data_IF_811121438769
#
_entry.id   IF_811121438769
#
_cell.length_a   1.000
_cell.length_b   1.000
_cell.length_c   1.000
_cell.angle_alpha   90.00
_cell.angle_beta   90.00
_cell.angle_gamma   90.00
#
_symmetry.space_group_name_H-M   'P 1'
#
loop_
_entity.id
_entity.type
_entity.pdbx_description
1 polymer ?
#
# COMPACT_ATOMS: atom_id res chain seq x y z
N UNK A 1 45.45 31.55 56.68
CA UNK A 1 45.54 32.45 56.86
C UNK A 1 45.08 33.13 55.11
N UNK A 2 44.20 33.41 55.49
CA UNK A 2 43.97 35.00 55.02
C UNK A 2 44.11 35.73 53.51
N UNK A 3 42.91 36.23 52.75
CA UNK A 3 42.10 36.26 53.13
C UNK A 3 41.09 37.34 52.07
N UNK A 4 40.14 37.27 52.22
CA UNK A 4 38.84 38.46 50.70
C UNK A 4 39.59 39.13 50.52
N UNK A 5 39.06 39.90 49.36
CA UNK A 5 38.48 40.81 48.53
C UNK A 5 37.63 40.86 47.34
N UNK A 6 36.46 40.93 47.65
CA UNK A 6 35.31 41.43 46.80
C UNK A 6 35.31 42.44 45.82
N UNK A 7 34.91 42.89 44.54
CA UNK A 7 34.28 43.80 44.40
C UNK A 7 32.68 42.85 43.40
N UNK A 8 31.46 43.34 43.97
CA UNK A 8 30.13 43.18 42.70
C UNK A 8 30.03 44.20 41.98
N UNK A 9 29.25 43.99 40.81
CA UNK A 9 27.77 44.86 41.11
C UNK A 9 26.73 43.84 40.41
N UNK A 10 25.87 43.92 41.39
CA UNK A 10 23.92 43.34 40.76
C UNK A 10 23.41 43.99 40.09
N UNK A 11 22.43 43.63 39.17
CA UNK A 11 21.37 43.93 38.81
C UNK A 11 20.17 43.08 39.04
N UNK A 12 19.49 43.14 39.56
CA UNK A 12 18.64 42.50 39.98
C UNK A 12 17.45 41.82 38.97
N UNK A 13 16.94 40.40 39.09
CA UNK A 13 15.89 39.73 38.89
C UNK A 13 14.09 40.21 38.83
N UNK A 14 13.16 40.82 37.65
CA UNK A 14 11.97 41.00 37.75
C UNK A 14 11.35 39.51 37.50
N UNK A 15 10.94 38.59 38.48
CA UNK A 15 10.09 37.83 38.52
C UNK A 15 9.05 38.10 37.38
N UNK A 16 8.69 37.90 36.75
CA UNK A 16 7.48 37.69 35.96
C UNK A 16 6.81 36.23 36.30
N UNK A 17 6.11 36.58 37.26
CA UNK A 17 4.84 35.85 37.61
C UNK A 17 4.30 34.46 37.08
N UNK A 18 5.05 33.50 37.18
CA UNK A 18 4.17 32.03 36.08
C UNK A 18 3.12 31.36 36.98
N UNK A 19 2.80 32.06 37.84
CA UNK A 19 1.66 31.42 38.80
C UNK A 19 0.49 31.66 38.51
N UNK A 20 0.13 32.47 37.54
CA UNK A 20 -1.41 32.91 36.97
C UNK A 20 -1.54 32.31 36.08
N UNK A 21 -1.00 31.42 34.85
CA UNK A 21 -1.05 30.51 34.04
C UNK A 21 -1.79 28.57 34.35
N UNK A 22 -2.04 29.12 35.85
CA UNK A 22 -2.14 27.30 36.20
C UNK A 22 -3.46 26.98 36.80
N UNK A 23 -5.01 28.15 36.62
CA UNK A 23 -6.07 27.82 37.12
C UNK A 23 -7.08 28.07 35.60
N UNK A 24 -6.84 27.04 35.44
CA UNK A 24 -8.34 26.52 34.59
C UNK A 24 -9.31 24.94 35.10
N UNK A 25 -10.54 25.27 35.09
CA UNK A 25 -11.07 24.55 35.90
C UNK A 25 -11.53 22.95 35.44
N UNK A 26 -11.03 22.03 36.56
CA UNK A 26 -11.30 20.77 36.54
C UNK A 26 -12.77 19.88 35.78
N UNK A 27 -12.42 19.91 34.73
CA UNK A 27 -13.73 18.72 34.14
C UNK A 27 -13.31 17.36 34.56
N UNK A 28 -14.47 17.41 35.18
CA UNK A 28 -14.81 15.58 35.24
C UNK A 28 -15.64 14.89 34.60
N UNK A 29 -14.70 14.27 33.72
CA UNK A 29 -15.04 13.18 32.42
C UNK A 29 -14.90 11.94 33.08
N UNK A 30 -16.35 11.94 33.94
CA UNK A 30 -16.38 9.94 33.74
C UNK A 30 -16.09 9.54 32.40
N UNK A 31 -15.30 8.55 31.93
CA UNK A 31 -15.23 7.79 31.12
C UNK A 31 -16.09 6.38 31.20
N UNK A 32 -17.11 6.57 31.39
CA UNK A 32 -17.82 5.33 31.07
C UNK A 32 -17.25 4.31 29.57
N UNK A 33 -16.98 3.00 30.04
CA UNK A 33 -16.88 1.96 29.11
C UNK A 33 -18.48 1.97 28.30
N UNK A 34 -18.07 1.74 26.64
CA UNK A 34 -19.04 0.76 26.33
C UNK A 34 -18.08 -0.08 25.22
N UNK A 35 -18.00 -1.63 25.35
CA UNK A 35 -19.43 -1.92 24.94
C UNK A 35 -19.44 -3.42 25.31
N UNK A 36 -20.25 -3.72 25.86
CA UNK A 36 -20.58 -5.36 26.62
C UNK A 36 -21.48 -5.78 25.66
N UNK A 37 -20.48 -7.14 24.81
CA UNK A 37 -21.38 -8.16 24.24
C UNK A 37 -22.73 -9.07 24.69
N UNK A 38 -23.55 -8.31 25.21
CA UNK A 38 -25.02 -8.87 25.30
C UNK A 38 -26.16 -8.09 24.61
N UNK A 39 -26.67 -8.13 23.05
CA UNK A 39 -27.94 -8.33 22.94
C UNK A 39 -28.07 -8.42 21.70
N UNK A 40 -27.39 -9.75 20.99
CA UNK A 40 -27.46 -9.97 19.66
C UNK A 40 -28.54 -11.33 19.40
N UNK A 41 -29.71 -11.88 20.34
CA UNK A 41 -29.94 -13.03 20.62
C UNK A 41 -31.76 -12.76 20.32
N UNK A 42 -32.04 -11.64 19.58
CA UNK A 42 -33.62 -11.43 19.78
C UNK A 42 -33.99 -11.17 18.56
N UNK A 43 -33.82 -11.25 17.16
CA UNK A 43 -34.01 -10.48 16.11
C UNK A 43 -33.59 -11.62 14.84
N UNK A 44 -34.41 -13.01 14.72
CA UNK A 44 -34.21 -14.21 14.11
C UNK A 44 -35.98 -14.38 13.65
N UNK A 45 -36.48 -13.52 13.23
CA UNK A 45 -38.06 -13.92 12.52
C UNK A 45 -38.12 -13.73 11.16
N UNK A 46 -37.12 -14.40 10.44
CA UNK A 46 -38.18 -14.68 8.81
C UNK A 46 -38.85 -13.47 8.03
N UNK A 47 -38.51 -12.80 7.36
CA UNK A 47 -38.06 -13.01 6.07
C UNK A 47 -39.75 -13.52 4.91
N UNK A 48 -40.39 -12.72 4.04
CA UNK A 48 -41.05 -13.74 3.27
C UNK A 48 -41.46 -11.96 2.42
N UNK A 49 -40.73 -12.13 0.91
CA UNK A 49 -41.32 -11.73 -0.35
C UNK A 49 -41.83 -10.47 -0.54
N UNK A 50 -41.86 -9.87 -2.02
CA UNK A 50 -41.32 -10.22 -3.39
C UNK A 50 -41.34 -9.09 -4.34
N UNK A 51 -40.28 -9.50 -5.22
CA UNK A 51 -40.50 -8.84 -6.78
C UNK A 51 -41.51 -7.80 -7.27
N UNK A 52 -41.33 -6.86 -8.31
CA UNK A 52 -40.85 -6.75 -9.18
C UNK A 52 -41.79 -6.02 -9.85
N UNK A 53 -41.05 -5.20 -11.00
CA UNK A 53 -41.54 -3.89 -12.13
C UNK A 53 -41.89 -4.73 -13.26
N UNK A 54 -43.02 -4.51 -13.52
CA UNK A 54 -43.12 -4.85 -15.41
C UNK A 54 -44.46 -3.87 -15.50
N UNK A 55 -44.57 -2.89 -16.49
CA UNK A 55 -45.73 -2.61 -17.65
C UNK A 55 -46.96 -1.86 -16.86
N UNK A 56 -46.93 -0.93 -17.59
CA UNK A 56 -47.77 -0.01 -18.42
C UNK A 56 -49.40 0.07 -18.68
N UNK A 57 -50.11 1.39 -18.59
CA UNK A 57 -51.33 1.89 -18.90
C UNK A 57 -52.14 2.22 -17.83
N UNK A 58 -52.70 3.52 -17.47
CA UNK A 58 -53.79 3.87 -16.97
C UNK A 58 -55.26 3.72 -17.66
N UNK A 59 -56.54 3.98 -17.56
CA UNK A 59 -57.19 5.15 -16.34
C UNK A 59 -57.91 4.84 -15.63
N UNK A 60 -58.19 5.40 -14.59
CA UNK A 60 -59.74 5.81 -14.37
C UNK A 60 -60.67 6.12 -13.02
N UNK A 61 -60.56 7.05 -12.16
CA UNK A 61 -61.62 7.81 -11.39
C UNK A 61 -62.29 6.98 -10.65
N UNK A 62 -61.85 8.15 -9.44
CA UNK A 62 -63.38 8.37 -8.21
C UNK A 62 -63.88 7.53 -7.14
N UNK A 63 -63.60 7.58 -6.01
CA UNK A 63 -64.45 8.38 -4.70
C UNK A 63 -64.28 7.11 -3.71
N UNK A 64 -64.43 7.69 -2.62
CA UNK A 64 -65.27 7.48 -1.43
C UNK A 64 -64.98 6.30 -0.65
N UNK A 65 -64.38 6.41 0.54
CA UNK A 65 -64.97 7.15 1.59
C UNK A 65 -64.97 6.28 3.09
N UNK A 66 -64.10 6.91 4.11
CA UNK A 66 -64.09 6.76 5.71
C UNK A 66 -64.68 5.14 6.30
N UNK A 67 -63.75 4.66 7.22
CA UNK A 67 -63.22 4.98 8.01
C UNK A 67 -62.99 3.07 8.47
N UNK A 68 -61.90 2.85 8.87
CA UNK A 68 -61.46 2.28 10.30
C UNK A 68 -59.84 2.50 10.61
N UNK A 69 -59.71 2.39 12.28
CA UNK A 69 -58.48 3.00 12.88
C UNK A 69 -57.36 3.02 13.49
N UNK A 70 -56.53 3.70 13.64
CA UNK A 70 -55.09 3.37 14.34
C UNK A 70 -53.96 2.51 13.88
N UNK A 71 -53.05 3.53 13.55
CA UNK A 71 -51.82 2.89 14.43
C UNK A 71 -50.78 4.23 14.64
N UNK A 72 -49.56 4.49 15.39
CA UNK A 72 -48.99 5.23 15.53
C UNK A 72 -47.87 6.22 14.98
N UNK A 73 -47.35 7.57 14.78
CA UNK A 73 -46.17 8.29 14.88
C UNK A 73 -45.48 7.12 15.09
N UNK A 74 -44.43 6.28 14.22
CA UNK A 74 -43.01 6.94 14.64
C UNK A 74 -41.96 7.24 13.04
N UNK A 75 -41.88 8.44 12.96
CA UNK A 75 -40.65 8.93 12.14
C UNK A 75 -39.84 8.14 13.09
N UNK A 76 -38.94 7.59 12.44
CA UNK A 76 -37.36 7.43 12.58
C UNK A 76 -36.40 8.50 11.91
N UNK A 77 -36.20 9.80 12.48
CA UNK A 77 -34.97 10.20 12.13
C UNK A 77 -33.87 9.44 12.03
N UNK A 78 -33.29 9.48 10.80
CA UNK A 78 -31.67 8.80 10.64
C UNK A 78 -30.61 8.90 11.30
N UNK A 79 -30.45 8.12 12.04
CA UNK A 79 -29.08 8.18 13.10
C UNK A 79 -28.07 8.77 12.83
N UNK A 80 -27.45 9.36 13.06
CA UNK A 80 -26.23 10.26 11.98
C UNK A 80 -25.24 9.20 11.41
N UNK A 81 -25.05 8.00 12.29
CA UNK A 81 -23.76 7.44 11.94
C UNK A 81 -24.26 6.64 10.31
N UNK A 82 -25.71 6.68 9.93
CA UNK A 82 -26.52 6.44 8.72
C UNK A 82 -25.86 7.29 7.59
N UNK A 83 -25.81 8.77 7.95
CA UNK A 83 -25.54 9.34 7.10
C UNK A 83 -23.92 9.56 7.23
N UNK A 84 -23.25 9.49 7.90
CA UNK A 84 -22.02 9.28 7.88
C UNK A 84 -21.36 8.06 7.06
N UNK A 85 -22.24 6.43 7.25
CA UNK A 85 -21.83 5.51 6.43
C UNK A 85 -22.28 5.99 4.91
N UNK A 86 -23.00 6.46 4.60
CA UNK A 86 -23.35 6.83 3.01
C UNK A 86 -22.74 7.98 2.23
N UNK A 87 -21.95 8.98 3.26
CA UNK A 87 -21.03 9.86 3.03
C UNK A 87 -19.84 8.87 2.86
N UNK A 88 -19.28 7.85 3.09
CA UNK A 88 -18.05 6.94 3.38
C UNK A 88 -18.09 6.43 2.00
N UNK A 89 -19.49 5.63 2.15
CA UNK A 89 -19.94 4.88 0.52
C UNK A 89 -19.44 6.01 -0.48
N UNK A 90 -20.11 7.03 -0.46
CA UNK A 90 -19.78 7.84 -1.88
C UNK A 90 -18.60 8.53 -2.01
N UNK A 91 -18.03 9.01 -1.28
CA UNK A 91 -16.77 9.06 -1.25
C UNK A 91 -15.51 8.09 -1.76
N UNK A 92 -15.73 6.64 -1.37
CA UNK A 92 -15.18 5.66 -2.14
C UNK A 92 -15.48 5.61 -3.42
N UNK A 93 -16.61 5.89 -4.18
CA UNK A 93 -17.61 6.15 -5.59
C UNK A 93 -16.06 6.42 -6.31
N UNK A 94 -15.64 5.36 -7.52
CA UNK A 94 -14.43 5.64 -8.48
C UNK A 94 -15.31 6.32 -9.64
N UNK A 95 -15.16 7.26 -10.20
CA UNK A 95 -16.20 8.11 -11.21
C UNK A 95 -15.39 7.99 -12.61
N UNK A 96 -15.89 7.36 -13.78
CA UNK A 96 -15.70 7.85 -15.13
C UNK A 96 -16.80 8.49 -15.73
N UNK A 97 -16.12 9.65 -16.20
CA UNK A 97 -17.06 10.42 -16.93
C UNK A 97 -18.24 10.82 -16.43
N UNK A 98 -18.20 10.87 -15.18
CA UNK A 98 -19.51 11.60 -14.30
C UNK A 98 -20.47 10.18 -14.14
N UNK A 99 -19.47 9.20 -14.62
CA UNK A 99 -20.77 7.78 -14.00
C UNK A 99 -19.81 7.24 -13.20
N UNK A 100 -20.47 6.17 -11.91
CA UNK A 100 -19.87 4.98 -10.90
C UNK A 100 -19.52 3.92 -11.94
N UNK A 101 -18.21 3.71 -12.00
CA UNK A 101 -17.60 2.49 -12.35
C UNK A 101 -16.83 1.64 -11.32
N UNK A 102 -17.33 1.73 -10.22
CA UNK A 102 -16.83 0.79 -9.25
C UNK A 102 -16.47 1.78 -7.65
N UNK A 103 -16.38 1.13 -6.58
CA UNK A 103 -15.66 1.15 -5.44
C UNK A 103 -13.78 1.65 -4.99
N UNK A 104 -13.50 2.05 -4.36
CA UNK A 104 -11.92 2.37 -4.00
C UNK A 104 -12.25 0.81 -3.06
N UNK A 105 -11.27 0.02 -2.53
CA UNK A 105 -10.96 -0.92 -1.98
C UNK A 105 -10.52 -0.61 -0.80
N UNK A 106 -9.81 0.47 -0.05
CA UNK A 106 -9.80 1.24 0.74
C UNK A 106 -10.23 2.31 0.34
N UNK A 107 -10.68 3.36 1.36
CA UNK A 107 -10.85 5.02 1.24
C UNK A 107 -9.80 5.62 2.59
N UNK A 108 -8.45 4.93 2.68
CA UNK A 108 -7.25 5.37 4.41
C UNK A 108 -7.10 6.80 3.23
N UNK A 109 -7.42 7.58 4.22
CA UNK A 109 -6.92 9.27 4.28
C UNK A 109 -5.55 9.18 4.76
N UNK A 110 -4.67 7.93 5.19
CA UNK A 110 -3.46 7.76 5.68
C UNK A 110 -2.48 7.90 4.91
N UNK A 111 -2.38 7.86 3.97
CA UNK A 111 -1.09 8.01 2.79
C UNK A 111 -1.58 9.37 1.33
N UNK A 112 -1.42 10.69 1.86
CA UNK A 112 -1.80 11.22 0.53
C UNK A 112 -0.49 11.16 -0.34
N UNK A 113 0.66 10.28 -0.16
CA UNK A 113 1.89 9.67 -0.54
C UNK A 113 1.43 8.31 -1.68
N UNK A 114 1.66 8.39 -2.57
CA UNK A 114 1.13 7.08 -3.63
C UNK A 114 2.67 6.25 -3.59
N UNK A 115 2.05 4.99 -2.66
CA UNK A 115 3.18 4.12 -2.93
C UNK A 115 3.27 3.06 -4.04
N UNK A 116 4.73 2.38 -4.11
CA UNK A 116 5.25 1.85 -4.95
C UNK A 116 4.46 0.94 -6.08
N UNK A 117 3.31 0.15 -5.06
CA UNK A 117 2.48 -0.29 -5.56
C UNK A 117 1.10 0.14 -6.18
N UNK A 118 0.84 0.76 -6.12
CA UNK A 118 -0.05 1.81 -6.17
C UNK A 118 0.49 2.29 -7.87
N UNK A 119 1.50 2.89 -7.86
CA UNK A 119 1.98 3.19 -9.40
C UNK A 119 2.14 2.01 -10.30
N UNK A 120 2.86 0.05 -9.75
CA UNK A 120 3.15 -1.12 -10.56
C UNK A 120 1.60 -1.07 -11.24
N UNK A 121 0.28 -1.04 -10.01
CA UNK A 121 -1.19 -1.51 -10.51
C UNK A 121 -1.49 -0.86 -11.49
N UNK A 122 -1.45 0.68 -11.23
CA UNK A 122 -1.97 1.61 -12.28
C UNK A 122 -0.93 1.38 -13.64
N UNK A 123 -0.05 1.06 -13.88
CA UNK A 123 1.05 0.50 -14.96
C UNK A 123 0.03 -0.55 -15.70
N UNK A 124 -0.29 -1.77 -15.13
CA UNK A 124 -0.33 -2.63 -15.39
C UNK A 124 -1.68 -2.67 -15.70
N UNK A 125 -2.77 -2.01 -14.98
CA UNK A 125 -4.23 -2.13 -15.50
C UNK A 125 -3.88 -0.74 -16.80
N UNK A 126 -3.49 0.52 -16.55
CA UNK A 126 -3.13 0.87 -18.29
C UNK A 126 -2.60 0.13 -19.52
N UNK A 127 -1.79 -0.63 -18.91
CA UNK A 127 -1.60 -1.67 -20.18
C UNK A 127 -2.70 -3.15 -20.59
N UNK A 128 -3.23 -3.36 -19.46
CA UNK A 128 -4.66 -3.87 -19.70
C UNK A 128 -5.53 -3.39 -20.72
N UNK A 129 -6.14 -2.40 -20.57
CA UNK A 129 -6.47 -1.43 -20.89
C UNK A 129 -6.72 -1.35 -22.17
N UNK A 130 -5.21 -1.02 -22.71
CA UNK A 130 -5.46 -0.83 -24.47
C UNK A 130 -5.78 -1.44 -25.10
N UNK A 131 -6.06 -3.18 -24.96
CA UNK A 131 -6.36 -4.38 -25.92
C UNK A 131 -8.25 -3.73 -25.63
N UNK A 132 -8.73 -3.00 -24.69
CA UNK A 132 -10.17 -3.29 -23.86
C UNK A 132 -10.68 -2.09 -24.72
N UNK A 133 -9.90 -1.16 -25.18
CA UNK A 133 -10.49 0.00 -25.93
C UNK A 133 -11.37 -0.22 -27.06
N UNK A 134 -12.35 0.39 -27.42
CA UNK A 134 -13.23 0.53 -28.59
C UNK A 134 -12.02 0.97 -29.74
N UNK A 135 -12.26 0.66 -31.12
CA UNK A 135 -11.56 1.38 -32.20
C UNK A 135 -12.16 2.44 -32.82
N UNK A 136 -13.11 3.05 -31.68
CA UNK A 136 -13.53 4.64 -32.33
C UNK A 136 -12.77 5.59 -32.04
N UNK A 137 -13.14 7.02 -32.81
CA UNK A 137 -12.56 8.13 -31.95
C UNK A 137 -11.97 8.88 -31.03
N UNK A 138 -13.33 8.06 -30.19
CA UNK A 138 -13.28 8.29 -28.27
C UNK A 138 -11.94 7.59 -27.79
N UNK A 139 -11.89 6.17 -28.64
CA UNK A 139 -11.13 5.19 -27.87
C UNK A 139 -9.37 5.12 -28.80
N UNK A 140 -9.68 5.70 -29.57
CA UNK A 140 -8.26 6.22 -30.05
C UNK A 140 -7.89 7.51 -28.88
N UNK A 141 -8.43 8.71 -28.51
CA UNK A 141 -8.01 9.22 -27.66
C UNK A 141 -7.39 8.83 -26.39
N UNK A 142 -8.29 7.90 -25.87
CA UNK A 142 -7.62 6.97 -25.20
C UNK A 142 -6.39 6.64 -24.75
N UNK A 143 -6.40 5.75 -26.20
CA UNK A 143 -5.20 5.11 -26.31
C UNK A 143 -3.74 5.77 -26.11
N UNK A 144 -4.21 7.02 -26.78
CA UNK A 144 -3.16 7.88 -27.44
C UNK A 144 -2.81 8.37 -25.70
N UNK A 145 -3.64 8.80 -24.83
CA UNK A 145 -3.18 9.14 -23.68
C UNK A 145 -2.61 8.18 -22.86
N UNK A 146 -2.99 6.84 -22.69
CA UNK A 146 -2.91 5.87 -22.26
C UNK A 146 -1.27 5.33 -22.27
N UNK A 147 -0.99 5.57 -23.73
CA UNK A 147 0.50 5.22 -23.95
C UNK A 147 1.48 6.87 -23.33
N UNK A 148 0.94 7.52 -23.77
CA UNK A 148 1.15 8.87 -23.29
C UNK A 148 1.79 8.51 -21.74
N UNK A 149 0.87 8.59 -21.11
CA UNK A 149 1.16 7.84 -19.27
C UNK A 149 1.97 6.92 -18.94
N UNK A 150 1.58 5.55 -20.19
CA UNK A 150 2.78 4.44 -19.70
C UNK A 150 4.02 4.94 -19.78
N UNK A 151 4.86 5.65 -21.05
CA UNK A 151 5.62 5.70 -21.41
C UNK A 151 6.21 6.96 -19.87
N UNK A 152 5.30 7.90 -19.58
CA UNK A 152 5.97 9.00 -18.48
C UNK A 152 5.85 8.14 -16.88
N UNK A 153 5.36 7.28 -17.19
CA UNK A 153 5.09 6.41 -15.44
C UNK A 153 6.34 5.30 -15.87
N UNK A 154 6.53 4.50 -16.54
CA UNK A 154 8.08 3.72 -17.14
C UNK A 154 9.21 4.28 -16.56
N UNK A 155 9.13 5.78 -17.13
CA UNK A 155 10.30 6.82 -17.22
C UNK A 155 10.63 6.83 -15.50
N UNK A 156 9.64 7.87 -15.10
CA UNK A 156 9.54 7.70 -12.96
C UNK A 156 9.91 6.55 -13.02
N UNK A 157 9.39 5.34 -12.59
CA UNK A 157 9.90 4.06 -11.93
C UNK A 157 10.90 3.61 -12.40
N UNK A 158 11.22 3.54 -13.46
CA UNK A 158 12.99 2.77 -13.40
C UNK A 158 13.67 3.87 -13.06
N UNK A 159 13.83 5.50 -13.67
CA UNK A 159 15.15 6.83 -13.28
C UNK A 159 14.98 6.89 -11.93
N UNK A 160 13.87 6.80 -10.39
CA UNK A 160 13.47 7.76 -9.67
C UNK A 160 13.03 6.79 -8.65
N UNK A 161 12.38 5.34 -8.74
CA UNK A 161 12.25 4.30 -7.35
C UNK A 161 13.02 3.37 -7.70
N UNK A 162 13.52 3.22 -9.13
CA UNK A 162 15.06 2.30 -8.57
C UNK A 162 16.32 2.71 -7.39
N UNK A 163 16.39 1.59 -6.89
CA UNK A 163 17.13 1.40 -6.42
C UNK A 163 18.36 0.09 -5.87
N UNK A 164 19.62 0.60 -6.12
CA UNK A 164 20.77 -0.66 -6.22
C UNK A 164 21.69 0.05 -5.66
N UNK A 165 22.84 -1.29 -5.68
CA UNK A 165 24.19 -0.55 -4.62
C UNK A 165 24.98 1.02 -5.68
N UNK A 166 24.98 1.19 -6.97
CA UNK A 166 25.52 1.92 -7.36
C UNK A 166 24.73 3.27 -7.68
N UNK A 167 23.18 3.37 -7.73
CA UNK A 167 22.17 4.35 -7.17
C UNK A 167 22.35 4.61 -5.93
N UNK A 168 22.46 3.58 -4.96
CA UNK A 168 22.39 4.39 -3.59
C UNK A 168 23.40 5.33 -3.19
N UNK A 169 24.93 4.27 -3.80
CA UNK A 169 25.97 5.42 -3.74
C UNK A 169 25.98 6.78 -4.48
N UNK A 170 25.27 7.25 -5.38
CA UNK A 170 25.31 8.14 -6.19
C UNK A 170 24.10 9.45 -4.95
N UNK A 171 23.43 8.77 -4.56
CA UNK A 171 22.37 9.26 -3.94
C UNK A 171 23.26 9.82 -2.09
N UNK A 172 23.78 8.95 -2.02
CA UNK A 172 24.17 9.24 -0.38
C UNK A 172 25.63 10.50 -0.86
N UNK A 173 25.81 10.72 -2.32
CA UNK A 173 26.94 11.94 -2.71
C UNK A 173 26.22 13.20 -3.38
N UNK A 174 24.81 13.05 -3.11
CA UNK A 174 23.95 14.23 -3.77
C UNK A 174 24.37 15.79 -2.99
N UNK A 175 24.65 16.66 -3.72
CA UNK A 175 24.55 18.28 -3.11
C UNK A 175 22.36 18.36 -3.12
N UNK A 176 22.62 19.07 -2.03
CA UNK A 176 21.33 19.47 -1.71
C UNK A 176 21.32 21.16 -2.56
N UNK A 177 19.72 21.75 -2.39
CA UNK A 177 19.31 23.04 -2.63
C UNK A 177 19.79 23.35 -4.42
N UNK A 178 19.60 22.43 -4.99
CA UNK A 178 19.98 22.16 -6.54
C UNK A 178 18.54 22.89 -7.47
N UNK A 179 18.74 24.31 -7.78
CA UNK A 179 17.80 24.92 -8.76
C UNK A 179 18.11 24.70 -10.15
N UNK A 180 17.58 23.68 -10.77
CA UNK A 180 18.34 23.84 -12.23
C UNK A 180 17.05 22.53 -13.01
N UNK A 181 16.86 23.04 -14.48
CA UNK A 181 16.26 21.57 -15.30
C UNK A 181 17.11 20.62 -15.22
N UNK A 182 18.73 20.89 -15.23
CA UNK A 182 19.60 19.73 -14.70
C UNK A 182 20.47 19.29 -13.64
N UNK A 183 19.49 19.67 -12.66
CA UNK A 183 19.59 19.33 -11.05
C UNK A 183 20.16 17.62 -11.43
N UNK A 184 20.39 16.86 -10.71
CA UNK A 184 21.09 16.02 -10.64
C UNK A 184 20.02 15.17 -9.32
N UNK A 185 19.37 15.72 -7.84
CA UNK A 185 18.93 15.69 -6.75
C UNK A 185 17.73 16.18 -7.38
N UNK A 186 16.76 15.50 -8.20
CA UNK A 186 15.55 15.93 -8.39
C UNK A 186 14.52 16.51 -7.66
N UNK A 187 14.80 15.21 -6.84
CA UNK A 187 13.39 15.80 -5.03
C UNK A 187 14.14 16.56 -4.11
N UNK A 188 15.73 16.60 -4.00
CA UNK A 188 16.08 17.96 -3.21
C UNK A 188 16.42 16.79 -1.83
N UNK A 189 16.68 15.50 -2.07
CA UNK A 189 16.76 14.59 -0.87
C UNK A 189 17.65 14.47 0.01
N UNK A 190 17.96 14.64 1.39
CA UNK A 190 19.19 14.94 2.23
C UNK A 190 19.57 13.73 2.19
N UNK A 191 21.00 13.18 1.75
CA UNK A 191 21.26 12.36 1.80
C UNK A 191 21.84 11.79 3.66
N UNK A 192 22.02 12.74 4.80
CA UNK A 192 21.72 12.38 5.70
C UNK A 192 20.68 11.93 6.24
N UNK A 193 19.32 11.62 5.94
CA UNK A 193 18.13 10.91 5.91
C UNK A 193 18.20 9.86 5.22
N UNK A 194 19.23 9.35 4.86
CA UNK A 194 18.94 7.94 4.03
C UNK A 194 19.02 6.97 5.85
N UNK A 195 18.51 6.19 5.91
CA UNK A 195 18.58 5.36 7.19
C UNK A 195 19.55 4.39 7.38
N UNK A 196 20.27 4.06 7.81
CA UNK A 196 21.12 3.43 8.50
C UNK A 196 21.59 1.80 7.81
N UNK A 197 20.13 1.25 8.11
CA UNK A 197 19.63 -0.15 7.42
C UNK A 197 19.76 0.05 6.30
N UNK A 198 19.59 0.43 5.35
CA UNK A 198 19.74 0.49 3.78
C UNK A 198 20.90 0.59 3.52
N UNK A 199 22.14 0.91 3.84
CA UNK A 199 23.39 0.50 3.74
C UNK A 199 23.52 -0.86 3.59
N UNK A 200 23.47 -1.08 5.00
CA UNK A 200 23.72 -2.77 5.46
C UNK A 200 22.59 -3.69 4.80
N UNK A 201 21.67 -3.27 4.32
CA UNK A 201 20.54 -4.45 4.05
C UNK A 201 21.05 -4.25 2.42
N UNK A 202 21.16 -3.06 1.41
CA UNK A 202 21.87 -3.07 -0.01
C UNK A 202 22.85 -4.49 -0.54
N UNK A 203 22.59 -5.57 -1.05
CA UNK A 203 23.45 -6.40 -1.48
C UNK A 203 24.36 -6.04 -2.43
N UNK A 204 25.92 -6.16 -3.12
CA UNK A 204 26.54 -5.82 -4.17
C UNK A 204 25.88 -6.11 -5.46
N UNK A 205 25.00 -7.01 -5.37
CA UNK A 205 24.23 -7.69 -6.52
C UNK A 205 22.57 -7.54 -5.67
N UNK A 206 22.10 -6.62 -6.97
CA UNK A 206 20.52 -6.72 -6.65
C UNK A 206 20.07 -5.28 -6.42
N UNK A 207 18.80 -4.73 -6.62
CA UNK A 207 18.01 -3.60 -6.38
C UNK A 207 16.73 -3.68 -6.59
N UNK A 208 15.72 -3.15 -5.93
CA UNK A 208 14.22 -2.96 -6.14
C UNK A 208 13.73 -1.59 -6.71
N UNK A 209 12.69 -1.52 -6.51
CA UNK A 209 11.68 -0.17 -6.65
C UNK A 209 11.54 0.10 -4.77
N UNK A 210 12.08 1.31 -4.93
CA UNK A 210 11.98 2.00 -3.00
C UNK A 210 10.26 2.30 -2.68
N UNK A 211 9.64 2.48 -1.46
CA UNK A 211 8.46 2.69 -1.24
C UNK A 211 8.11 3.74 -1.97
N UNK A 212 8.49 4.59 -2.19
CA UNK A 212 7.95 5.79 -2.42
C UNK A 212 9.01 7.24 -2.73
N UNK A 213 8.71 8.42 -3.81
CA UNK A 213 9.62 9.20 -3.94
C UNK A 213 8.58 10.75 -4.27
N UNK A 214 9.19 11.42 -3.41
CA UNK A 214 8.42 12.89 -3.26
C UNK A 214 9.58 14.23 -2.26
N UNK A 215 8.51 15.13 -2.91
CA UNK A 215 9.80 16.44 -2.41
C UNK A 215 10.13 16.29 -1.09
N UNK A 216 11.38 16.26 -1.56
CA UNK A 216 12.36 16.14 -0.22
C UNK A 216 11.92 14.93 0.80
N UNK A 217 11.71 13.90 0.03
CA UNK A 217 11.57 12.68 0.60
C UNK A 217 11.38 11.31 -0.01
N UNK A 218 12.82 10.38 0.18
CA UNK A 218 12.39 9.30 0.04
C UNK A 218 11.75 8.23 0.88
N UNK A 219 11.12 6.89 0.86
CA UNK A 219 10.98 6.17 1.36
C UNK A 219 11.66 4.82 0.73
N UNK A 220 12.58 4.31 1.75
CA UNK A 220 13.20 3.22 1.10
C UNK A 220 13.06 1.81 1.57
N UNK A 221 11.47 2.05 2.33
CA UNK A 221 11.33 0.38 2.55
C UNK A 221 11.17 -0.85 1.72
N UNK A 222 11.04 -2.19 1.58
CA UNK A 222 11.11 -2.71 0.24
C UNK A 222 9.38 -3.04 0.50
N UNK A 223 8.81 -2.71 -1.01
CA UNK A 223 7.19 -3.55 -0.65
C UNK A 223 7.34 -4.55 -1.56
N UNK A 224 7.05 -5.69 -1.02
CA UNK A 224 6.65 -6.91 -2.35
C UNK A 224 6.06 -7.02 -3.52
N UNK A 225 4.23 -6.71 -3.24
CA UNK A 225 3.20 -6.15 -4.33
C UNK A 225 4.07 -5.42 -5.33
N UNK A 226 4.08 -4.19 -4.89
CA UNK A 226 4.94 -3.08 -6.18
C UNK A 226 5.99 -3.78 -6.62
N UNK A 227 7.44 -4.75 -6.18
CA UNK A 227 8.50 -4.72 -6.59
C UNK A 227 8.00 -6.30 -7.72
N UNK A 228 7.01 -7.47 -7.40
CA UNK A 228 6.58 -8.38 -8.23
C UNK A 228 5.33 -7.93 -9.26
N UNK A 229 4.68 -6.98 -8.91
CA UNK A 229 3.76 -6.65 -10.09
C UNK A 229 4.71 -5.80 -10.83
N UNK A 230 5.59 -5.10 -10.65
CA UNK A 230 6.51 -4.89 -11.33
C UNK A 230 7.14 -5.74 -12.34
N UNK A 231 7.55 -6.28 -12.07
CA UNK A 231 7.97 -8.12 -12.94
C UNK A 231 7.19 -8.45 -13.60
N UNK A 232 5.69 -8.68 -12.86
CA UNK A 232 4.81 -9.25 -14.01
C UNK A 232 4.21 -8.09 -15.06
N UNK A 233 4.25 -6.62 -15.35
CA UNK A 233 3.69 -5.86 -15.89
C UNK A 233 4.89 -5.67 -17.23
N UNK A 234 6.00 -6.16 -16.75
CA UNK A 234 7.09 -5.55 -17.68
C UNK A 234 7.55 -3.75 -16.91
N UNK A 235 7.02 -3.62 -15.97
CA UNK A 235 7.54 -2.12 -15.52
C UNK A 235 9.21 -2.25 -15.24
N UNK A 236 9.31 -3.22 -14.58
CA UNK A 236 11.05 -3.36 -14.51
C UNK A 236 11.07 -3.33 -15.89
N UNK A 237 12.58 -3.14 -16.60
CA UNK A 237 13.43 -4.26 -17.43
C UNK A 237 13.93 -5.05 -17.48
N UNK A 238 14.50 -6.04 -18.04
CA UNK A 238 14.89 -7.47 -17.48
C UNK A 238 16.34 -7.59 -16.55
N UNK A 239 17.04 -6.78 -16.71
CA UNK A 239 18.09 -6.09 -15.76
C UNK A 239 17.81 -6.23 -14.16
N UNK A 240 16.33 -5.37 -14.09
CA UNK A 240 15.81 -4.66 -13.06
C UNK A 240 15.08 -5.72 -12.68
N UNK A 241 14.80 -6.57 -13.72
CA UNK A 241 13.60 -7.77 -13.02
C UNK A 241 15.07 -9.33 -12.49
N UNK A 242 15.38 -9.03 -13.26
CA UNK A 242 16.68 -10.21 -12.30
C UNK A 242 17.32 -9.68 -10.67
N UNK A 243 17.43 -8.69 -10.67
CA UNK A 243 18.00 -7.82 -9.46
C UNK A 243 17.68 -7.61 -8.64
N UNK A 244 16.10 -7.66 -8.79
CA UNK A 244 14.80 -8.21 -7.81
C UNK A 244 14.76 -9.31 -7.07
N UNK A 245 15.27 -10.22 -8.13
CA UNK A 245 15.89 -12.03 -8.02
C UNK A 245 16.56 -11.83 -6.71
N UNK A 246 17.70 -11.53 -7.57
CA UNK A 246 19.28 -11.58 -6.79
C UNK A 246 18.86 -11.13 -5.05
N UNK A 247 18.25 -9.73 -4.84
CA UNK A 247 18.02 -9.59 -3.76
C UNK A 247 17.13 -10.24 -3.38
N UNK A 248 16.00 -10.72 -3.43
CA UNK A 248 15.31 -11.24 -2.58
C UNK A 248 16.21 -13.21 -2.54
N UNK A 249 17.24 -13.78 -3.07
CA UNK A 249 18.04 -15.00 -2.70
C UNK A 249 19.14 -14.24 -1.93
N UNK A 250 19.77 -13.16 -1.96
CA UNK A 250 20.97 -12.27 -1.18
C UNK A 250 19.77 -12.15 0.38
N UNK A 251 18.79 -11.55 0.12
CA UNK A 251 18.14 -11.18 1.58
C UNK A 251 16.83 -11.85 1.95
N UNK A 252 17.30 -13.63 1.96
CA UNK A 252 16.20 -14.54 2.35
C UNK A 252 15.41 -14.18 3.17
N UNK A 253 16.86 -14.47 4.16
CA UNK A 253 16.50 -14.15 5.51
C UNK A 253 15.05 -13.61 5.96
N UNK A 254 15.71 -11.86 5.70
CA UNK A 254 15.27 -10.84 5.65
C UNK A 254 13.41 -10.62 5.21
N UNK A 255 13.27 -11.07 3.92
CA UNK A 255 12.41 -10.70 2.95
C UNK A 255 11.31 -11.98 3.13
N UNK A 256 11.85 -13.44 3.12
CA UNK A 256 11.42 -14.62 3.27
C UNK A 256 10.98 -15.05 4.89
N UNK A 257 11.93 -15.38 5.29
CA UNK A 257 12.20 -16.07 6.63
C UNK A 257 11.88 -17.33 6.76
N UNK A 258 10.96 -17.30 8.05
CA UNK A 258 10.63 -18.98 7.88
C UNK A 258 9.01 -18.66 7.43
N UNK A 259 8.38 -17.84 6.78
CA UNK A 259 7.21 -17.89 6.38
C UNK A 259 7.39 -16.68 5.28
N UNK A 260 7.05 -17.25 3.86
CA UNK A 260 7.28 -16.25 2.67
C UNK A 260 5.75 -15.67 3.09
N UNK A 261 5.76 -13.92 2.52
CA UNK A 261 6.56 -13.44 1.81
C UNK A 261 6.19 -11.94 2.88
N UNK A 262 7.56 -11.46 3.47
CA UNK A 262 7.11 -10.04 3.75
C UNK A 262 6.78 -9.03 3.12
N UNK A 263 5.36 -8.83 3.61
CA UNK A 263 4.69 -7.26 3.12
C UNK A 263 5.40 -6.40 2.75
N UNK A 264 6.06 -5.93 3.38
CA UNK A 264 7.35 -4.97 3.37
C UNK A 264 8.54 -5.06 4.36
N UNK A 265 9.74 -4.57 4.20
CA UNK A 265 10.70 -4.72 4.50
C UNK A 265 11.81 -2.84 4.76
N UNK A 266 12.41 -2.71 6.16
CA UNK A 266 12.09 -2.94 7.42
C UNK A 266 10.79 -2.97 7.93
N UNK A 267 10.13 -2.92 9.76
CA UNK A 267 9.00 -2.69 10.24
C UNK A 267 9.47 -1.39 10.72
N UNK A 268 8.96 -0.36 10.81
CA UNK A 268 8.80 1.09 11.48
C UNK A 268 8.92 0.83 13.34
N UNK A 269 9.78 0.99 13.75
CA UNK A 269 9.47 0.68 15.32
C UNK A 269 9.64 2.52 16.06
N UNK A 270 9.70 2.27 17.56
CA UNK A 270 9.84 3.13 18.18
C UNK A 270 8.98 4.40 17.96
N UNK A 271 9.73 5.90 18.05
CA UNK A 271 9.37 7.10 17.71
C UNK A 271 8.29 7.43 15.78
N UNK A 272 9.55 6.08 15.61
CA UNK A 272 8.51 6.51 13.70
C UNK A 272 7.53 5.96 13.54
N UNK A 273 7.17 4.80 14.46
CA UNK A 273 6.08 3.91 14.33
C UNK A 273 4.66 4.71 14.92
N UNK A 274 5.23 5.55 16.33
CA UNK A 274 4.18 6.40 17.07
C UNK A 274 3.57 7.66 15.83
N UNK A 275 5.01 7.93 14.96
CA UNK A 275 4.33 9.40 14.22
C UNK A 275 3.77 8.76 12.67
N UNK A 276 4.17 7.76 11.92
CA UNK A 276 3.98 7.49 10.74
C UNK A 276 2.49 6.48 11.22
N UNK A 277 1.90 5.60 11.77
CA UNK A 277 1.14 4.93 11.84
C UNK A 277 -0.28 5.50 13.22
N UNK A 278 0.05 6.52 13.55
CA UNK A 278 -0.44 7.23 14.64
C UNK A 278 -0.89 6.46 15.66
N UNK A 279 0.51 5.78 16.45
CA UNK A 279 0.52 4.49 17.41
C UNK A 279 -0.79 3.76 17.39
N UNK A 280 -0.96 3.15 16.07
CA UNK A 280 -2.16 1.88 15.53
C UNK A 280 -1.28 0.36 15.79
N UNK A 281 -2.70 0.02 16.94
CA UNK A 281 -2.08 -1.26 17.64
C UNK A 281 -2.09 -2.31 16.69
N UNK A 282 -3.20 -2.25 15.80
CA UNK A 282 -2.75 -3.45 14.88
C UNK A 282 -1.66 -3.56 14.00
N UNK A 283 -0.76 -2.11 14.16
CA UNK A 283 0.42 -2.51 12.70
C UNK A 283 1.72 -2.23 13.90
N UNK A 284 1.80 -3.34 14.63
CA UNK A 284 2.79 -2.80 15.95
C UNK A 284 4.33 -3.43 15.50
N UNK A 285 5.56 -3.25 15.53
CA UNK A 285 6.54 -4.21 14.95
C UNK A 285 6.56 -5.63 14.68
N UNK A 286 7.30 -5.77 13.21
CA UNK A 286 6.57 -6.91 12.43
C UNK A 286 5.52 -7.53 12.41
N UNK A 287 4.46 -6.77 12.38
CA UNK A 287 2.99 -7.30 12.68
C UNK A 287 1.92 -6.93 11.78
N UNK A 288 1.23 -7.32 11.23
CA UNK A 288 0.44 -7.00 10.04
C UNK A 288 0.97 -6.53 9.10
N UNK A 289 0.39 -4.86 8.76
CA UNK A 289 1.07 -4.05 7.89
C UNK A 289 2.65 -3.79 7.86
N UNK A 290 3.17 -3.94 9.09
CA UNK A 290 4.30 -3.41 9.44
C UNK A 290 5.28 -4.47 9.50
N UNK A 291 5.74 -4.89 8.33
CA UNK A 291 6.33 -6.11 8.22
C UNK A 291 6.05 -7.48 8.85
N UNK A 292 5.01 -7.51 8.23
CA UNK A 292 4.23 -8.72 8.75
C UNK A 292 4.85 -9.90 7.42
N UNK A 293 4.69 -11.47 7.34
CA UNK A 293 4.41 -12.01 6.43
C UNK A 293 3.20 -12.15 6.31
N UNK A 294 2.96 -12.73 4.67
CA UNK A 294 1.52 -12.57 4.25
C UNK A 294 1.92 -14.31 3.11
N UNK A 295 1.09 -14.90 3.48
CA UNK A 295 1.18 -16.14 3.05
C UNK A 295 0.46 -15.75 1.22
N UNK A 296 -0.62 -15.07 1.33
CA UNK A 296 -1.22 -14.73 -0.22
C UNK A 296 -0.10 -14.29 -1.51
N UNK A 297 0.73 -13.62 -0.53
CA UNK A 297 2.04 -12.72 -1.66
C UNK A 297 2.95 -13.95 -1.99
N UNK A 298 2.28 -15.36 -1.99
CA UNK A 298 3.25 -16.62 -2.39
C UNK A 298 2.63 -16.70 -4.29
N UNK A 299 1.61 -16.33 -4.20
CA UNK A 299 1.48 -16.80 -5.71
C UNK A 299 2.20 -15.46 -6.85
N UNK A 300 1.78 -14.71 -6.12
CA UNK A 300 2.99 -13.20 -7.06
C UNK A 300 4.62 -13.60 -6.47
N UNK A 301 5.01 -14.07 -5.90
CA UNK A 301 6.70 -14.58 -5.91
C UNK A 301 6.96 -15.57 -6.56
N UNK A 302 5.74 -16.69 -6.88
CA UNK A 302 5.89 -17.64 -7.84
C UNK A 302 5.82 -17.16 -9.43
N UNK A 303 4.82 -16.66 -9.83
CA UNK A 303 4.15 -16.00 -10.91
C UNK A 303 5.62 -15.19 -11.31
N UNK A 304 6.30 -14.14 -10.19
CA UNK A 304 7.44 -13.10 -10.67
C UNK A 304 8.67 -14.19 -11.52
N UNK A 305 8.82 -15.07 -10.25
CA UNK A 305 9.58 -16.48 -10.65
C UNK A 305 9.73 -17.21 -11.60
N UNK A 306 8.62 -17.62 -12.18
CA UNK A 306 8.16 -18.06 -13.72
C UNK A 306 9.03 -17.14 -14.43
N UNK A 307 8.60 -16.16 -14.60
CA UNK A 307 8.45 -14.61 -15.36
C UNK A 307 10.20 -14.84 -15.51
N UNK A 308 10.60 -14.64 -14.89
CA UNK A 308 12.17 -14.64 -14.72
C UNK A 308 12.87 -15.68 -14.87
N UNK A 309 12.71 -16.74 -14.87
CA UNK A 309 13.29 -18.26 -15.30
C UNK A 309 14.15 -18.33 -13.61
N UNK A 310 13.39 -18.20 -13.30
CA UNK A 310 14.47 -18.71 -11.62
C UNK A 310 12.89 -19.36 -10.65
N UNK A 311 12.59 -20.46 -10.98
CA UNK A 311 11.46 -21.31 -10.59
C UNK A 311 12.00 -21.99 -9.04
N UNK A 312 13.65 -21.97 -8.50
CA UNK A 312 13.85 -22.49 -7.27
C UNK A 312 13.50 -22.03 -7.04
N UNK A 313 13.24 -20.53 -6.94
CA UNK A 313 12.62 -19.46 -5.75
C UNK A 313 11.70 -19.59 -5.26
N UNK A 314 10.84 -19.99 -5.98
CA UNK A 314 9.24 -20.39 -5.49
C UNK A 314 9.26 -21.66 -5.05
N UNK A 315 10.31 -23.15 -5.88
CA UNK A 315 10.03 -24.02 -5.06
C UNK A 315 10.57 -24.03 -3.71
N UNK A 316 11.36 -23.32 -3.34
CA UNK A 316 12.00 -23.45 -1.88
C UNK A 316 10.96 -22.52 -0.59
N UNK A 317 10.13 -21.41 -1.40
CA UNK A 317 9.01 -20.77 -1.03
C UNK A 317 7.94 -21.32 -0.85
N UNK A 318 7.10 -22.50 -1.34
CA UNK A 318 6.21 -23.35 -1.28
C UNK A 318 6.93 -24.79 -0.39
N UNK A 319 7.98 -24.70 -0.10
CA UNK A 319 8.34 -26.00 0.56
C UNK A 319 7.94 -25.44 1.78
N UNK A 320 8.77 -24.48 1.86
CA UNK A 320 8.47 -23.49 3.30
C UNK A 320 7.58 -23.55 4.14
N UNK A 321 6.39 -23.04 2.99
CA UNK A 321 4.88 -22.05 3.57
C UNK A 321 4.36 -23.77 3.48
N UNK A 322 4.41 -25.08 2.76
CA UNK A 322 3.81 -26.38 3.15
C UNK A 322 4.16 -27.18 4.57
N UNK A 323 5.05 -26.57 5.27
CA UNK A 323 5.49 -27.34 6.56
C UNK A 323 4.87 -26.72 7.37
N UNK A 324 4.12 -25.43 7.32
CA UNK A 324 3.26 -25.20 8.65
C UNK A 324 1.81 -24.67 8.06
N UNK A 325 1.44 -23.97 6.92
CA UNK A 325 0.33 -23.38 6.71
C UNK A 325 -0.94 -24.40 7.49
N UNK A 326 -1.02 -25.42 6.98
CA UNK A 326 -2.06 -26.67 7.22
C UNK A 326 -2.36 -26.90 8.40
N UNK A 327 -1.58 -27.12 9.13
CA UNK A 327 -0.71 -27.10 10.72
C UNK A 327 -1.24 -26.01 11.64
N UNK A 328 -0.90 -24.61 11.06
CA UNK A 328 -1.37 -23.44 11.88
C UNK A 328 -2.59 -23.00 11.19
N UNK A 329 -3.85 -24.21 10.58
CA UNK A 329 -5.09 -23.50 10.07
C UNK A 329 -5.09 -22.48 8.96
N UNK A 330 -4.20 -22.55 8.09
CA UNK A 330 -4.11 -21.37 7.37
C UNK A 330 -4.37 -19.75 7.74
N UNK A 331 -3.28 -18.97 8.46
CA UNK A 331 -3.67 -17.96 8.84
C UNK A 331 -3.86 -16.98 7.93
N UNK A 332 -4.27 -15.41 8.01
CA UNK A 332 -3.82 -14.55 7.31
C UNK A 332 -3.02 -13.98 7.30
N UNK A 333 -2.15 -13.82 8.05
CA UNK A 333 -0.34 -13.41 7.81
C UNK A 333 -0.09 -13.80 9.63
N UNK A 334 1.43 -13.98 9.07
CA UNK A 334 2.19 -13.71 10.43
C UNK A 334 3.42 -12.66 10.91
N UNK A 335 3.66 -12.64 11.97
CA UNK A 335 4.34 -12.20 12.75
C UNK A 335 5.98 -12.55 13.52
N UNK A 336 6.57 -11.58 13.39
CA UNK A 336 7.56 -11.27 14.00
C UNK A 336 9.12 -11.36 12.47
N UNK A 337 10.18 -11.11 12.72
CA UNK A 337 11.40 -10.90 11.81
C UNK A 337 11.12 -11.81 10.85
N UNK A 338 11.04 -13.34 11.18
CA UNK A 338 11.30 -13.98 10.48
C UNK A 338 9.94 -14.82 10.15
N UNK A 339 8.98 -14.12 10.62
CA UNK A 339 7.54 -14.95 10.65
C UNK A 339 7.31 -16.11 11.54
N UNK A 340 7.86 -16.04 12.16
CA UNK A 340 7.70 -17.27 13.35
C UNK A 340 6.71 -17.44 13.76
N UNK A 341 5.56 -16.41 14.39
CA UNK A 341 4.79 -16.46 15.10
C UNK A 341 3.47 -16.33 14.18
N UNK A 342 1.96 -17.16 14.73
CA UNK A 342 0.67 -16.75 13.81
C UNK A 342 0.68 -15.42 14.14
N UNK A 343 0.29 -14.64 13.35
CA UNK A 343 -0.52 -13.62 13.62
C UNK A 343 -1.13 -12.96 14.76
N UNK A 344 -0.89 -11.29 15.34
CA UNK A 344 -1.28 -11.33 16.50
C UNK A 344 -3.20 -11.47 16.23
N UNK A 345 -4.02 -11.10 15.92
CA UNK A 345 -5.04 -10.76 15.13
C UNK A 345 -5.54 -11.49 13.82
N UNK A 346 -4.85 -12.41 13.41
CA UNK A 346 -4.94 -13.42 12.45
C UNK A 346 -6.29 -14.23 12.56
N UNK A 347 -6.94 -14.02 11.50
CA UNK A 347 -8.19 -15.07 10.92
C UNK A 347 -7.31 -16.37 10.41
N UNK A 348 -8.33 -17.63 10.91
CA UNK A 348 -7.33 -18.76 10.33
C UNK A 348 -8.69 -19.07 9.38
N UNK A 349 -8.38 -19.95 8.40
CA UNK A 349 -8.84 -20.21 6.98
C UNK A 349 -8.98 -19.33 6.08
N UNK A 350 -8.14 -18.37 6.24
CA UNK A 350 -8.54 -16.98 5.69
C UNK A 350 -8.12 -17.22 3.77
N UNK A 351 -9.22 -16.99 2.98
CA UNK A 351 -9.36 -17.81 1.85
C UNK A 351 -8.20 -17.15 0.49
N UNK A 352 -7.20 -16.04 1.12
CA UNK A 352 -6.80 -15.67 0.46
C UNK A 352 -5.22 -16.60 0.59
N UNK A 353 -5.24 -16.77 1.67
CA UNK A 353 -3.75 -17.49 1.98
C UNK A 353 -3.91 -19.24 1.46
N UNK A 354 -5.09 -19.58 1.48
CA UNK A 354 -5.94 -20.96 0.42
C UNK A 354 -5.06 -20.58 -0.82
N UNK A 355 -5.83 -19.75 -1.32
CA UNK A 355 -5.79 -19.34 -2.57
C UNK A 355 -4.57 -19.10 -3.53
N UNK A 356 -3.58 -18.43 -2.38
CA UNK A 356 -2.67 -17.66 -2.89
C UNK A 356 -1.74 -19.56 -2.96
N UNK A 357 -1.56 -20.20 -2.18
CA UNK A 357 -1.17 -21.73 -1.99
C UNK A 357 -1.36 -21.84 -2.92
N UNK A 358 -2.72 -22.44 -3.73
CA UNK A 358 -2.80 -23.08 -4.37
C UNK A 358 -2.64 -22.48 -6.00
N UNK A 359 -2.92 -21.41 -6.56
CA UNK A 359 -2.37 -20.46 -7.46
C UNK A 359 -0.92 -20.74 -7.78
N UNK A 360 -0.11 -20.37 -6.82
CA UNK A 360 1.50 -21.04 -6.70
C UNK A 360 1.56 -22.51 -6.86
N UNK A 361 0.79 -23.60 -6.21
CA UNK A 361 1.31 -24.51 -7.00
C UNK A 361 0.80 -24.52 -8.27
N UNK A 362 -0.40 -24.62 -8.74
CA UNK A 362 -0.77 -24.73 -10.16
C UNK A 362 0.12 -23.95 -11.10
N UNK A 363 0.62 -22.77 -11.02
CA UNK A 363 1.35 -22.03 -11.72
C UNK A 363 2.84 -22.91 -12.34
N UNK A 364 3.50 -23.54 -11.00
CA UNK A 364 4.53 -24.13 -10.79
C UNK A 364 4.59 -25.81 -11.64
N UNK A 365 3.42 -26.11 -11.50
CA UNK A 365 2.93 -27.47 -12.46
C UNK A 365 2.96 -26.83 -13.15
N UNK A 366 2.15 -26.17 -14.28
CA UNK A 366 1.82 -25.46 -15.40
C UNK A 366 2.53 -24.18 -15.61
N UNK A 367 3.67 -24.08 -15.74
CA UNK A 367 4.34 -22.34 -16.07
C UNK A 367 3.32 -21.45 -17.26
N UNK A 368 2.38 -22.47 -18.13
CA UNK A 368 1.89 -21.41 -19.34
C UNK A 368 0.57 -20.47 -18.53
N UNK A 369 0.52 -21.01 -18.01
CA UNK A 369 -1.07 -20.09 -16.74
C UNK A 369 -0.01 -18.38 -16.47
N UNK A 370 0.95 -18.55 -16.37
CA UNK A 370 1.38 -17.12 -16.60
C UNK A 370 0.93 -15.94 -17.44
N UNK A 371 0.59 -16.60 -18.30
CA UNK A 371 0.29 -15.67 -19.55
C UNK A 371 -1.01 -15.11 -19.15
N UNK A 372 -1.76 -15.52 -18.24
CA UNK A 372 -2.95 -14.51 -17.67
C UNK A 372 -2.56 -13.53 -16.69
N UNK A 373 -1.41 -13.39 -15.88
CA UNK A 373 -1.28 -12.72 -14.70
C UNK A 373 0.16 -11.57 -15.17
N UNK A 374 0.55 -11.51 -16.54
CA UNK A 374 1.67 -10.63 -16.76
C UNK A 374 1.66 -10.59 -18.07
N UNK A 375 2.65 -9.54 -18.58
CA UNK A 375 2.16 -8.78 -19.43
C UNK A 375 3.81 -8.91 -20.31
N UNK A 376 3.71 -9.15 -21.68
CA UNK A 376 5.03 -9.07 -22.54
C UNK A 376 5.66 -7.80 -22.23
N UNK A 377 6.60 -8.07 -22.70
CA UNK A 377 7.77 -6.44 -22.77
C UNK A 377 7.36 -5.81 -24.20
N UNK A 378 7.22 -4.14 -24.14
CA UNK A 378 6.42 -3.79 -25.42
C UNK A 378 7.40 -3.66 -26.71
N UNK A 379 7.36 -3.89 -27.25
CA UNK A 379 8.45 -3.68 -28.59
C UNK A 379 8.62 -2.42 -29.01
N UNK A 380 7.24 -1.69 -28.40
CA UNK A 380 6.98 -0.10 -28.82
C UNK A 380 8.05 1.11 -27.78
N UNK A 381 8.44 0.27 -26.66
CA UNK A 381 8.86 0.96 -25.24
C UNK A 381 10.49 1.08 -25.40
N UNK A 382 11.33 0.15 -26.26
CA UNK A 382 12.70 0.32 -26.67
C UNK A 382 12.91 2.09 -26.55
N UNK A 383 13.99 2.37 -25.43
CA UNK A 383 14.74 3.58 -25.33
C UNK A 383 15.29 3.69 -26.82
N UNK A 384 15.12 5.09 -27.28
CA UNK A 384 15.59 5.15 -28.57
C UNK A 384 17.09 6.06 -28.13
N UNK A 385 17.93 4.95 -27.88
CA UNK A 385 19.05 5.28 -27.77
C UNK A 385 20.07 6.40 -28.39
N UNK A 386 19.61 7.91 -27.78
CA UNK A 386 20.87 8.71 -28.42
C UNK A 386 22.12 8.43 -28.08
N UNK A 387 22.31 8.39 -29.41
CA UNK A 387 23.59 8.22 -29.68
C UNK A 387 24.53 9.61 -29.16
N UNK A 388 25.31 9.53 -27.95
CA UNK A 388 26.09 10.75 -27.81
C UNK A 388 27.40 11.27 -29.00
N UNK A 389 27.08 12.35 -29.29
CA UNK A 389 27.74 12.28 -30.34
C UNK A 389 29.18 12.86 -29.71
N UNK A 390 29.97 12.38 -29.85
CA UNK A 390 31.88 11.89 -29.50
C UNK A 390 32.03 13.67 -30.17
N UNK A 391 32.29 14.49 -29.37
CA UNK A 391 33.21 15.91 -30.14
C UNK A 391 34.63 15.61 -30.29
N UNK A 392 35.70 14.85 -31.54
CA UNK A 392 36.86 15.27 -31.56
C UNK A 392 37.49 16.52 -31.73
N UNK A 393 38.09 16.36 -30.92
CA UNK A 393 38.61 17.86 -31.16
C UNK A 393 40.25 17.56 -32.19
#
# INVERSE_FOLDING_TARGET
MDGHREAGSSVEVDDLNLSRLLNKPKLNIERQRSFDERSLSELSINVRALEGYDSIYSPGGYRSGFNTPSTARNSFEPHPMVAEAWDSLRRSLVHFRGQPVGTIAANDHGSEELLNYDQALFFMALRCALPMLKHDAEGKEFVERIVKRLHALSYHMRSYFWLDFQQLNDIYRYKTEEYSHTAVNKFNVIPDSIPDWVFDFMPTRGGYFIGNVSPARMDFRWFALGNLVAILSSLSTPEQSMAIMDLIEERWEELVGEMPLKITYPAIENHEWRIVTGCDPKNTRWSYHNGGSWPVLLWLLTAACIKTGRPQIARRAIELAESRLLKDGWPEYYDGKLGRYIGKQARKFQTWSIAGYLVAKMMLEDPSHLGMVSLEEDKAMKPLIKRSNSWTC
#
